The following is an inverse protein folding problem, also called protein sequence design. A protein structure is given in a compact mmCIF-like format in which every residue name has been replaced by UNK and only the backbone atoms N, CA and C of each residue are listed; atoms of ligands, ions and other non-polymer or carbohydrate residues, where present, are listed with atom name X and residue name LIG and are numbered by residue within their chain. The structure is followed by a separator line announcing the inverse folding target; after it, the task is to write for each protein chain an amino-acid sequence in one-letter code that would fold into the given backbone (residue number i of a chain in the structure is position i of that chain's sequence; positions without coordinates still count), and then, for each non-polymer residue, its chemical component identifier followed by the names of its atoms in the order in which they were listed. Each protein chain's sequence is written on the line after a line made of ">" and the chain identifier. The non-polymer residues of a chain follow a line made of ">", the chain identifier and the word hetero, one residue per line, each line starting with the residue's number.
data_IF_939529063293
#
_entry.id   IF_939529063293
#
_cell.length_a   1.000
_cell.length_b   1.000
_cell.length_c   1.000
_cell.angle_alpha   90.00
_cell.angle_beta   90.00
_cell.angle_gamma   90.00
#
_symmetry.space_group_name_H-M   'P 1'
#
loop_
_entity.id
_entity.type
_entity.pdbx_description
1 polymer ?
#
# COMPACT_ATOMS: atom_id res chain seq x y z
N UNK A 1 -34.89 -16.46 20.80
CA UNK A 1 -33.71 -15.51 21.17
C UNK A 1 -33.13 -15.60 19.50
N UNK A 2 -33.08 -14.35 19.23
CA UNK A 2 -32.99 -14.52 17.67
C UNK A 2 -31.17 -14.40 17.46
N UNK A 3 -30.17 -14.86 17.45
CA UNK A 3 -28.89 -14.97 17.23
C UNK A 3 -28.64 -13.87 16.04
N UNK A 4 -28.94 -12.62 16.25
CA UNK A 4 -28.33 -11.55 15.49
C UNK A 4 -27.13 -12.31 14.06
N UNK A 5 -28.25 -12.15 13.08
CA UNK A 5 -26.64 -12.63 12.16
C UNK A 5 -25.32 -11.63 11.82
N UNK A 6 -24.15 -12.27 11.97
CA UNK A 6 -23.27 -12.32 12.20
C UNK A 6 -22.87 -10.94 10.82
N UNK A 7 -22.68 -10.01 10.90
CA UNK A 7 -22.73 -9.44 9.75
C UNK A 7 -21.85 -9.59 8.55
N UNK A 8 -22.35 -9.66 7.41
CA UNK A 8 -21.55 -10.10 6.16
C UNK A 8 -20.59 -9.51 5.94
N UNK A 9 -19.29 -9.68 6.25
CA UNK A 9 -18.36 -8.64 6.08
C UNK A 9 -18.26 -8.19 5.01
N UNK A 10 -18.25 -6.91 4.52
CA UNK A 10 -18.15 -6.69 3.36
C UNK A 10 -16.53 -6.83 2.91
N UNK A 11 -16.69 -7.12 1.30
CA UNK A 11 -15.05 -7.02 0.71
C UNK A 11 -15.21 -5.27 0.68
N UNK A 12 -14.20 -4.68 0.83
CA UNK A 12 -13.64 -3.40 0.57
C UNK A 12 -12.41 -3.68 -0.13
N UNK A 13 -12.30 -2.20 -1.30
CA UNK A 13 -11.04 -1.78 -2.34
C UNK A 13 -10.16 -1.18 -1.15
N UNK A 14 -9.21 -1.54 -0.87
CA UNK A 14 -8.17 -0.77 0.36
C UNK A 14 -7.10 -0.68 -1.10
N UNK A 15 -6.57 0.86 -0.57
CA UNK A 15 -5.35 1.51 -1.66
C UNK A 15 -4.47 1.78 -0.25
N UNK A 16 -3.38 0.90 -0.70
CA UNK A 16 -2.05 1.37 0.53
C UNK A 16 -0.80 1.66 -0.15
N UNK A 17 -0.31 3.46 0.26
CA UNK A 17 0.91 3.96 -0.33
C UNK A 17 1.91 3.81 0.66
N UNK A 18 2.89 3.34 0.05
CA UNK A 18 4.00 2.59 0.97
C UNK A 18 5.37 3.02 -0.03
N UNK A 19 6.07 3.32 1.14
CA UNK A 19 7.98 3.57 0.70
C UNK A 19 8.17 2.61 -0.15
N UNK A 20 8.13 1.25 0.41
CA UNK A 20 8.30 0.01 -0.57
C UNK A 20 7.58 -1.56 0.19
N UNK A 21 7.10 -1.97 0.13
CA UNK A 21 7.11 -3.61 0.23
C UNK A 21 8.10 -4.69 -0.74
N UNK A 22 8.66 -3.87 -1.13
CA UNK A 22 9.63 -5.28 -1.90
C UNK A 22 11.16 -4.81 -1.12
N UNK A 23 11.33 -4.28 -0.49
CA UNK A 23 12.70 -4.23 0.05
C UNK A 23 12.44 -3.86 1.45
N UNK A 24 12.98 -4.51 2.36
CA UNK A 24 13.34 -4.00 3.74
C UNK A 24 14.95 -3.54 3.86
N UNK A 25 15.43 -3.10 3.26
CA UNK A 25 16.60 -2.67 2.95
C UNK A 25 16.51 -1.03 4.14
N UNK A 26 17.25 -1.32 5.02
CA UNK A 26 17.18 0.06 6.16
C UNK A 26 15.81 0.56 6.49
N UNK A 27 14.43 -0.54 6.15
CA UNK A 27 13.39 -0.09 6.09
C UNK A 27 12.72 -1.19 6.57
N UNK A 28 12.75 -0.97 7.99
CA UNK A 28 12.34 -2.17 9.00
C UNK A 28 10.74 -2.26 8.83
N UNK A 29 9.94 -1.51 8.94
CA UNK A 29 8.69 -1.54 8.85
C UNK A 29 8.35 -1.92 7.79
N UNK A 30 8.93 -2.65 6.80
CA UNK A 30 8.42 -3.62 5.72
C UNK A 30 7.66 -5.05 5.79
N UNK A 31 8.03 -5.60 7.04
CA UNK A 31 7.64 -6.77 7.52
C UNK A 31 6.48 -6.56 7.72
N UNK A 32 5.89 -5.24 8.88
CA UNK A 32 5.55 -5.03 9.06
C UNK A 32 3.99 -4.85 8.50
N UNK A 33 4.31 -4.41 7.49
CA UNK A 33 3.51 -3.56 6.14
C UNK A 33 3.06 -4.67 5.38
N UNK A 34 4.23 -5.62 5.20
CA UNK A 34 3.74 -7.07 4.75
C UNK A 34 2.54 -7.79 5.28
N UNK A 35 2.42 -7.63 6.85
CA UNK A 35 1.54 -8.41 7.30
C UNK A 35 0.08 -8.10 7.54
N UNK A 36 0.26 -6.52 7.23
CA UNK A 36 -1.09 -5.77 7.46
C UNK A 36 -1.32 -6.29 6.15
N UNK A 37 -0.73 -5.83 4.84
CA UNK A 37 -1.44 -6.15 3.59
C UNK A 37 -2.27 -7.61 3.28
N UNK A 38 -1.31 -8.57 3.84
CA UNK A 38 -1.37 -9.89 4.08
C UNK A 38 -3.06 -10.26 4.58
N UNK A 39 -2.60 -9.77 5.94
CA UNK A 39 -3.98 -10.31 6.18
C UNK A 39 -5.56 -9.70 6.16
N UNK A 40 -5.07 -8.10 5.45
CA UNK A 40 -6.37 -7.72 4.98
C UNK A 40 -7.31 -8.53 3.71
N UNK A 41 -5.56 -8.78 3.16
CA UNK A 41 -6.26 -10.19 1.75
C UNK A 41 -6.88 -11.17 2.23
N UNK A 42 -6.39 -11.89 3.45
CA UNK A 42 -6.76 -13.39 3.91
C UNK A 42 -8.14 -12.73 4.62
N UNK A 43 -8.62 -11.75 5.03
CA UNK A 43 -9.88 -11.55 4.99
C UNK A 43 -11.12 -11.57 3.83
N UNK A 44 -10.80 -11.29 2.75
CA UNK A 44 -11.54 -11.12 1.56
C UNK A 44 -11.83 -9.83 1.48
N UNK A 45 -10.78 -8.67 1.50
CA UNK A 45 -10.68 -7.55 1.03
C UNK A 45 -9.62 -7.59 -0.46
N UNK A 46 -10.17 -6.41 -0.87
CA UNK A 46 -9.07 -6.29 -2.48
C UNK A 46 -8.39 -5.15 -2.08
N UNK A 47 -6.69 -5.45 -1.81
CA UNK A 47 -5.74 -4.69 -1.66
C UNK A 47 -4.87 -4.49 -2.99
N UNK A 48 -4.63 -3.48 -3.51
CA UNK A 48 -3.57 -3.17 -3.87
C UNK A 48 -2.88 -1.96 -3.20
N UNK A 49 -1.20 -2.25 -2.87
CA UNK A 49 -0.27 -1.43 -2.89
C UNK A 49 0.46 -0.59 -4.18
N UNK A 50 1.14 0.99 -3.98
CA UNK A 50 1.23 1.37 -4.58
C UNK A 50 2.51 1.74 -3.86
N UNK A 51 3.89 1.71 -4.32
CA UNK A 51 5.15 2.40 -3.94
C UNK A 51 6.18 2.71 -4.71
N UNK A 52 7.14 3.75 -5.02
CA UNK A 52 7.64 4.10 -5.87
C UNK A 52 8.77 3.84 -6.64
N UNK A 53 8.72 3.77 -7.63
CA UNK A 53 9.85 3.55 -8.82
C UNK A 53 11.11 3.43 -8.38
N UNK A 54 11.73 4.66 -8.07
CA UNK A 54 12.38 5.17 -7.26
C UNK A 54 12.51 4.54 -5.88
N UNK A 55 12.12 3.91 -4.89
CA UNK A 55 11.95 4.07 -3.63
C UNK A 55 13.60 3.64 -3.07
N UNK A 56 14.16 4.04 -2.29
CA UNK A 56 15.36 4.29 -1.84
C UNK A 56 16.03 3.07 -1.35
N UNK A 57 15.42 2.39 -0.71
CA UNK A 57 15.38 1.04 -0.25
C UNK A 57 15.60 0.13 -1.13
N UNK A 58 14.88 -0.25 -2.05
CA UNK A 58 15.00 -1.11 -3.51
C UNK A 58 15.93 -0.68 -4.30
N UNK A 59 16.22 0.60 -4.93
CA UNK A 59 17.67 0.82 -5.43
C UNK A 59 18.79 0.42 -4.68
N UNK A 60 18.88 0.68 -3.24
CA UNK A 60 20.25 0.06 -2.87
C UNK A 60 20.24 -1.45 -2.34
N UNK A 61 18.86 -2.37 -2.33
CA UNK A 61 18.83 -3.76 -2.04
C UNK A 61 19.49 -4.64 -3.30
N UNK A 62 19.21 -3.82 -4.68
CA UNK A 62 18.99 -4.23 -6.13
C UNK A 62 20.75 -3.76 -6.17
N UNK A 63 21.41 -2.53 -5.90
CA UNK A 63 22.87 -2.14 -6.02
C UNK A 63 23.46 -2.96 -5.35
N UNK A 64 23.21 -3.33 -4.08
CA UNK A 64 24.22 -4.14 -2.95
C UNK A 64 24.10 -6.13 -3.32
N UNK A 65 22.63 -6.71 -3.99
CA UNK A 65 22.01 -7.87 -4.17
C UNK A 65 21.73 -8.11 -5.05
N UNK A 66 21.84 -7.38 -6.24
CA UNK A 66 20.59 -7.57 -7.78
C UNK A 66 19.56 -7.51 -7.18
N UNK A 67 18.94 -8.04 -8.53
CA UNK A 67 17.13 -8.66 -8.63
C UNK A 67 16.53 -9.42 -7.52
N UNK A 68 18.03 -10.83 -7.44
CA UNK A 68 17.58 -11.83 -6.74
C UNK A 68 16.30 -11.92 -5.49
N UNK A 69 16.63 -10.87 -4.80
CA UNK A 69 15.94 -10.86 -3.57
C UNK A 69 14.36 -10.85 -3.60
N UNK A 70 14.30 -9.44 -4.64
CA UNK A 70 12.80 -8.73 -4.93
C UNK A 70 12.32 -9.89 -5.64
N UNK A 71 12.66 -11.08 -6.18
CA UNK A 71 11.83 -12.61 -7.02
C UNK A 71 11.62 -13.26 -5.66
N UNK A 72 12.42 -12.99 -4.50
CA UNK A 72 12.14 -14.06 -2.78
C UNK A 72 10.69 -13.62 -2.40
N UNK A 73 11.20 -11.75 -2.72
CA UNK A 73 9.83 -11.76 -1.79
C UNK A 73 8.19 -11.87 -2.24
N UNK A 74 8.18 -11.93 -4.05
CA UNK A 74 6.82 -12.28 -4.66
C UNK A 74 6.84 -13.53 -4.09
N UNK A 75 8.17 -14.84 -4.22
CA UNK A 75 7.60 -15.98 -3.88
C UNK A 75 7.06 -16.48 -2.55
N UNK A 76 7.71 -15.60 -1.59
CA UNK A 76 7.05 -15.92 -0.44
C UNK A 76 5.33 -15.08 -0.05
N UNK A 77 5.51 -14.08 -1.02
CA UNK A 77 3.98 -13.63 -0.42
C UNK A 77 3.32 -13.33 -1.85
N UNK A 78 2.91 -14.70 -2.34
CA UNK A 78 2.18 -14.09 -3.86
C UNK A 78 0.76 -13.59 -4.01
N UNK A 79 0.24 -13.92 -3.26
CA UNK A 79 -0.76 -12.44 -2.87
C UNK A 79 -0.73 -11.30 -2.74
N UNK A 80 0.41 -10.75 -2.55
CA UNK A 80 1.12 -9.68 -2.71
C UNK A 80 0.67 -8.96 -3.83
N UNK A 81 0.35 -7.83 -4.09
CA UNK A 81 -0.42 -6.89 -5.58
C UNK A 81 0.73 -5.68 -5.19
N UNK A 82 1.86 -4.99 -5.81
CA UNK A 82 1.95 -4.04 -6.01
C UNK A 82 2.23 -3.56 -7.32
N UNK A 83 2.15 -2.19 -7.46
CA UNK A 83 1.98 -1.38 -8.37
C UNK A 83 3.48 -0.55 -8.18
N UNK A 84 4.42 -0.56 -8.97
CA UNK A 84 5.44 0.33 -9.03
C UNK A 84 4.81 1.82 -9.65
N UNK A 85 5.34 2.93 -9.26
CA UNK A 85 4.51 4.43 -10.10
C UNK A 85 5.84 5.22 -10.18
N UNK A 86 5.69 6.09 -11.09
CA UNK A 86 6.81 7.23 -11.00
C UNK A 86 5.54 8.66 -10.52
N UNK A 87 5.86 9.11 -9.76
CA UNK A 87 5.59 10.29 -8.93
C UNK A 87 5.29 11.31 -9.83
N UNK A 88 5.76 11.60 -10.96
CA UNK A 88 5.54 12.75 -12.09
C UNK A 88 4.03 12.19 -13.03
N UNK A 89 4.15 10.87 -13.23
CA UNK A 89 2.88 10.79 -14.11
C UNK A 89 1.96 9.45 -13.05
N UNK A 90 1.90 9.27 -11.91
CA UNK A 90 0.88 8.69 -10.97
C UNK A 90 -0.71 9.64 -11.18
N UNK A 91 -1.80 8.75 -11.53
CA UNK A 91 -2.30 9.55 -12.07
C UNK A 91 -3.49 8.92 -10.84
N UNK A 92 -4.10 9.97 -9.91
CA UNK A 92 -4.53 9.69 -8.70
C UNK A 92 -6.49 9.23 -8.81
N UNK A 93 -6.93 9.54 -9.96
CA UNK A 93 -8.28 9.06 -10.12
C UNK A 93 -7.85 8.30 -10.52
N UNK A 94 -7.37 7.97 -11.60
CA UNK A 94 -7.43 6.14 -11.68
C UNK A 94 -7.10 5.64 -10.55
N UNK A 95 -6.33 5.86 -9.70
CA UNK A 95 -5.21 5.12 -8.89
C UNK A 95 -6.66 4.93 -7.25
N UNK A 96 -7.47 5.73 -7.41
CA UNK A 96 -8.30 5.98 -6.34
C UNK A 96 -9.48 5.54 -7.08
N UNK A 97 -10.24 5.54 -7.85
CA UNK A 97 -11.50 5.00 -8.67
C UNK A 97 -12.22 4.07 -7.75
N UNK A 98 -13.50 4.04 -7.05
CA UNK A 98 -14.13 3.44 -6.49
C UNK A 98 -13.63 2.88 -4.84
N UNK A 99 -12.20 3.00 -4.57
CA UNK A 99 -11.77 3.00 -3.60
C UNK A 99 -12.20 3.00 -2.07
N UNK A 100 -12.60 2.08 -0.98
CA UNK A 100 -13.28 2.66 -0.15
C UNK A 100 -12.54 3.14 1.05
N UNK A 101 -11.03 2.74 1.12
CA UNK A 101 -10.04 3.02 2.25
C UNK A 101 -8.79 3.22 1.45
N UNK A 102 -8.25 4.45 1.38
CA UNK A 102 -6.66 4.39 1.39
C UNK A 102 -5.57 5.30 2.79
N UNK A 103 -4.78 3.57 3.01
CA UNK A 103 -3.93 4.25 3.92
C UNK A 103 -2.55 4.67 3.36
N UNK A 104 -2.11 5.76 3.73
CA UNK A 104 -0.69 6.39 3.39
C UNK A 104 -0.18 6.31 4.54
N UNK A 105 1.38 5.67 4.15
CA UNK A 105 2.35 5.39 5.53
C UNK A 105 3.49 6.74 5.28
N UNK A 106 4.03 7.23 6.36
CA UNK A 106 4.66 8.46 6.43
C UNK A 106 5.97 8.42 5.57
N UNK A 107 6.59 7.41 5.52
CA UNK A 107 7.87 7.12 5.02
C UNK A 107 7.60 7.55 3.07
N UNK A 108 6.42 8.08 2.58
CA UNK A 108 6.24 8.19 1.33
C UNK A 108 6.36 10.15 1.39
N UNK A 109 6.24 10.93 0.40
CA UNK A 109 7.02 12.00 0.20
C UNK A 109 5.82 13.26 0.53
N UNK A 110 6.32 14.06 1.08
CA UNK A 110 5.73 15.20 1.62
C UNK A 110 4.47 15.09 0.84
N UNK A 111 5.04 15.50 -0.80
CA UNK A 111 4.22 15.97 -2.17
C UNK A 111 2.97 14.83 -2.33
N UNK A 112 3.25 13.29 -1.89
CA UNK A 112 2.35 12.61 -2.36
C UNK A 112 1.22 13.03 -1.19
N UNK A 113 1.74 12.99 -0.07
CA UNK A 113 0.68 13.13 1.19
C UNK A 113 -0.12 14.28 0.79
N UNK A 114 0.37 15.82 0.26
CA UNK A 114 -0.34 16.50 -0.20
C UNK A 114 -1.41 16.29 -1.40
N UNK A 115 -0.74 15.54 -2.09
CA UNK A 115 -1.64 15.34 -3.52
C UNK A 115 -2.96 14.40 -3.20
N UNK A 116 -2.93 13.39 -2.15
CA UNK A 116 -3.62 12.30 -2.26
C UNK A 116 -4.71 13.61 -0.70
N UNK A 117 -4.38 14.52 -0.01
CA UNK A 117 -5.38 14.68 0.72
C UNK A 117 -5.91 16.17 0.15
N UNK A 118 -5.40 17.07 -1.17
CA UNK A 118 -5.79 17.10 -2.20
C UNK A 118 -6.98 16.50 -3.00
N UNK A 119 -6.57 15.36 -3.50
CA UNK A 119 -7.87 14.43 -4.12
C UNK A 119 -8.63 14.28 -3.23
N UNK A 120 -8.50 14.05 -1.95
CA UNK A 120 -9.90 13.07 -0.98
C UNK A 120 -10.41 14.86 -0.69
N UNK A 121 -10.05 15.80 -0.75
CA UNK A 121 -10.89 17.27 -0.75
C UNK A 121 -11.70 17.63 -1.97
N UNK A 122 -11.43 17.11 -2.81
CA UNK A 122 -12.23 17.14 -4.30
C UNK A 122 -12.89 16.37 -4.75
N UNK A 123 -12.60 15.10 -4.63
CA UNK A 123 -13.38 13.80 -5.00
C UNK A 123 -14.12 12.90 -4.48
N UNK A 124 -14.32 13.40 -2.96
CA UNK A 124 -14.84 12.63 -1.96
C UNK A 124 -14.56 11.12 -2.06
N UNK A 125 -15.72 10.47 -1.04
CA UNK A 125 -15.45 8.85 -1.79
C UNK A 125 -15.17 7.86 -0.60
N UNK A 126 -13.96 7.78 -0.28
CA UNK A 126 -13.08 7.13 0.78
C UNK A 126 -12.79 7.77 2.27
N UNK A 127 -12.55 6.63 3.10
CA UNK A 127 -11.79 6.84 3.90
C UNK A 127 -10.59 6.89 3.54
N UNK A 128 -9.55 8.03 4.63
CA UNK A 128 -7.92 8.39 3.95
C UNK A 128 -7.45 8.34 5.28
N UNK A 129 -6.53 7.01 5.99
CA UNK A 129 -5.85 7.47 6.88
C UNK A 129 -4.73 7.45 6.82
N UNK A 130 -3.67 8.64 7.86
CA UNK A 130 -2.35 8.40 7.92
C UNK A 130 -1.88 7.65 8.70
N UNK A 131 -0.85 6.40 8.29
CA UNK A 131 0.18 5.26 9.36
C UNK A 131 1.34 5.98 9.43
N UNK A 132 1.40 6.86 10.70
CA UNK A 132 2.58 7.24 11.38
C UNK A 132 2.83 5.92 12.38
N UNK A 133 4.56 6.20 12.22
CA UNK A 133 5.26 5.04 13.34
C UNK A 133 5.80 5.70 14.37
N UNK A 134 5.61 7.56 14.98
CA UNK A 134 6.35 7.63 15.78
C UNK A 134 5.40 8.03 16.92
#
# INVERSE_FOLDING_TARGET
>A
MDFGKEGQKGTLKITLFYHSLLSDWNHGNAHFLRGIAAELIARGHDVVVYEPHDAWSVQNLVHDHGEKPLAEVKLAYPTLRSVRYDSATLNLDQALDGVDLVIVHEWNSHELVARIGNHRRRHGGYRLLFHDTH
#
